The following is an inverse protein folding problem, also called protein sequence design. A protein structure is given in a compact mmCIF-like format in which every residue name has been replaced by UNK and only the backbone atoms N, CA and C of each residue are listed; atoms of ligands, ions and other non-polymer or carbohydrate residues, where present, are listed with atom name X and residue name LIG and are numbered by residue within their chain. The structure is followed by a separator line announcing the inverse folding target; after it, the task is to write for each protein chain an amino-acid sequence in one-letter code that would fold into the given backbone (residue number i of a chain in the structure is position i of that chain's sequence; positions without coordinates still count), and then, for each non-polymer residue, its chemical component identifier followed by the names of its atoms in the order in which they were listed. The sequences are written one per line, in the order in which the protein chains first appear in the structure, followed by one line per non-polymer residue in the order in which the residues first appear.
data_IF_582150973981
#
_entry.id   IF_582150973981
#
_cell.length_a   1.000
_cell.length_b   1.000
_cell.length_c   1.000
_cell.angle_alpha   90.00
_cell.angle_beta   90.00
_cell.angle_gamma   90.00
#
_symmetry.space_group_name_H-M   'P 1'
#
loop_
_entity.id
_entity.type
_entity.pdbx_description
1 polymer ?
#
# COMPACT_ATOMS: atom_id res chain seq x y z
N UNK A 1 -4.16 -9.03 -18.15
CA UNK A 1 -3.01 -8.89 -17.73
C UNK A 1 -3.04 -9.49 -16.31
N UNK A 2 -1.76 -9.92 -16.13
CA UNK A 2 -1.48 -10.73 -14.39
C UNK A 2 -2.05 -9.95 -13.29
N UNK A 3 -2.92 -10.02 -12.39
CA UNK A 3 -2.75 -9.08 -11.35
C UNK A 3 -2.36 -9.85 -9.84
N UNK A 4 -1.63 -8.92 -9.19
CA UNK A 4 -1.20 -9.55 -8.38
C UNK A 4 -1.65 -8.33 -6.81
N UNK A 5 -2.04 -9.19 -6.08
CA UNK A 5 -2.00 -8.04 -4.91
C UNK A 5 -1.30 -8.61 -3.53
N UNK A 6 -1.05 -7.66 -3.08
CA UNK A 6 0.24 -7.44 -1.95
C UNK A 6 -0.61 -6.58 -1.03
N UNK A 7 -0.61 -7.23 0.30
CA UNK A 7 -1.16 -6.69 1.70
C UNK A 7 -0.39 -6.23 2.56
N UNK A 8 -0.02 -4.88 3.12
CA UNK A 8 0.73 -5.31 4.47
C UNK A 8 0.11 -5.07 5.41
N UNK A 9 0.87 -5.82 6.03
CA UNK A 9 0.20 -6.59 7.55
C UNK A 9 1.49 -6.38 8.27
N UNK A 10 2.77 -5.84 8.24
CA UNK A 10 3.41 -6.60 9.06
C UNK A 10 3.38 -4.82 10.58
N UNK A 11 2.57 -4.03 10.31
CA UNK A 11 2.91 -3.23 10.97
C UNK A 11 2.36 -3.66 12.57
N UNK A 12 3.03 -2.48 13.20
CA UNK A 12 2.72 -3.60 15.37
C UNK A 12 2.08 -2.84 15.80
N UNK A 13 0.90 -2.24 15.22
CA UNK A 13 -0.11 -1.58 15.53
C UNK A 13 -0.16 -0.48 17.31
N UNK A 14 0.68 -0.50 17.35
CA UNK A 14 1.11 0.45 18.70
C UNK A 14 0.07 0.74 19.67
N UNK A 15 -0.91 1.83 19.05
CA UNK A 15 -1.94 2.54 19.36
C UNK A 15 -3.17 1.75 19.49
N UNK A 16 -3.09 0.06 19.32
CA UNK A 16 -4.68 -0.44 19.53
C UNK A 16 -4.10 -1.16 21.17
N UNK A 17 -3.37 -0.97 21.74
CA UNK A 17 -3.02 -1.40 23.34
C UNK A 17 -3.30 -2.64 23.28
N UNK A 18 -2.94 -3.71 22.11
CA UNK A 18 -3.64 -5.24 21.93
C UNK A 18 -2.55 -6.25 21.91
N UNK A 19 -2.76 -7.29 22.86
CA UNK A 19 -1.52 -8.02 21.98
C UNK A 19 -2.22 -8.73 20.75
N UNK A 20 -2.78 -9.31 20.38
CA UNK A 20 -3.68 -9.37 19.09
C UNK A 20 -3.10 -8.19 18.00
N UNK A 21 -2.33 -9.11 16.78
CA UNK A 21 -1.67 -8.16 16.39
C UNK A 21 -2.77 -7.43 15.43
N UNK A 22 -2.84 -6.10 15.06
CA UNK A 22 -3.60 -5.19 14.30
C UNK A 22 -4.70 -5.79 13.43
N UNK A 23 -4.10 -6.06 12.38
CA UNK A 23 -4.89 -7.33 11.19
C UNK A 23 -5.74 -7.94 11.81
N UNK A 24 -5.62 -8.63 12.95
CA UNK A 24 -6.40 -10.07 13.42
C UNK A 24 -7.63 -9.41 14.22
N UNK A 25 -7.66 -8.21 14.60
CA UNK A 25 -9.06 -7.67 15.48
C UNK A 25 -9.72 -7.87 14.72
N UNK A 26 -10.79 -7.82 15.01
CA UNK A 26 -12.42 -8.32 14.37
C UNK A 26 -13.39 -7.22 14.02
N UNK A 27 -13.62 -7.91 12.80
CA UNK A 27 -14.91 -6.55 12.49
C UNK A 27 -15.85 -7.11 12.08
N UNK A 28 -17.62 -7.73 12.19
CA UNK A 28 -18.49 -8.21 12.52
C UNK A 28 -17.69 -10.05 12.10
N UNK A 29 -16.95 -10.14 13.07
CA UNK A 29 -16.77 -11.47 12.94
C UNK A 29 -15.72 -12.27 12.45
N UNK A 30 -15.01 -10.82 11.59
CA UNK A 30 -14.00 -11.94 10.69
C UNK A 30 -12.42 -10.67 11.03
N UNK A 31 -11.34 -10.89 11.10
CA UNK A 31 -10.47 -10.37 11.21
C UNK A 31 -10.35 -9.57 10.20
N UNK A 32 -9.67 -8.01 10.22
CA UNK A 32 -9.16 -6.92 9.24
C UNK A 32 -9.16 -7.40 8.37
N UNK A 33 -7.76 -8.01 8.51
CA UNK A 33 -6.88 -9.00 7.19
C UNK A 33 -7.63 -9.73 6.22
N UNK A 34 -8.69 -10.33 7.04
CA UNK A 34 -9.59 -11.13 6.13
C UNK A 34 -10.56 -10.92 5.18
N UNK A 35 -11.15 -9.71 5.70
CA UNK A 35 -11.89 -8.77 4.71
C UNK A 35 -11.20 -7.92 3.87
N UNK A 36 -9.96 -7.96 3.53
CA UNK A 36 -9.00 -7.35 2.28
C UNK A 36 -8.77 -8.56 1.81
N UNK A 37 -8.44 -9.86 2.06
CA UNK A 37 -8.12 -11.30 1.32
C UNK A 37 -9.02 -11.63 0.36
N UNK A 38 -10.69 -11.07 1.86
CA UNK A 38 -11.83 -11.85 0.62
C UNK A 38 -12.00 -10.63 -0.72
N UNK A 39 -11.97 -9.52 -0.70
CA UNK A 39 -12.11 -8.02 -1.28
C UNK A 39 -10.67 -8.90 -2.77
N UNK A 40 -9.40 -9.04 -2.43
CA UNK A 40 -8.72 -9.77 -3.16
C UNK A 40 -8.88 -10.79 -3.94
N UNK A 41 -10.12 -11.77 -3.25
CA UNK A 41 -10.16 -13.19 -3.71
C UNK A 41 -11.74 -12.46 -5.03
N UNK A 42 -12.34 -11.43 -4.82
CA UNK A 42 -13.27 -11.18 -5.58
C UNK A 42 -12.75 -10.80 -6.87
N UNK A 43 -11.70 -9.52 -6.63
CA UNK A 43 -10.80 -9.41 -8.29
C UNK A 43 -10.32 -10.75 -9.15
N UNK A 44 -10.50 -11.96 -8.34
CA UNK A 44 -10.22 -12.92 -9.30
C UNK A 44 -8.49 -12.99 -9.87
N UNK A 45 -7.57 -12.13 -8.74
CA UNK A 45 -6.14 -11.82 -8.37
C UNK A 45 -5.23 -12.68 -8.81
N UNK A 46 -4.48 -13.60 -9.51
CA UNK A 46 -3.43 -14.46 -10.15
C UNK A 46 -2.52 -14.78 -9.05
N UNK A 47 -2.27 -14.03 -8.17
CA UNK A 47 -1.45 -13.90 -6.73
C UNK A 47 -1.90 -12.89 -5.75
N UNK A 48 -2.40 -13.64 -4.55
CA UNK A 48 -1.79 -12.67 -3.02
C UNK A 48 -0.41 -12.97 -2.46
N UNK A 49 0.05 -11.94 -2.43
CA UNK A 49 0.98 -11.66 -1.19
C UNK A 49 1.02 -11.14 0.04
N UNK A 50 1.09 -11.37 1.27
CA UNK A 50 0.78 -10.55 2.24
C UNK A 50 2.42 -10.43 2.97
N UNK A 51 2.85 -9.46 3.56
CA UNK A 51 3.68 -8.84 3.69
C UNK A 51 3.63 -8.99 5.50
N UNK A 52 4.43 -10.12 6.34
CA UNK A 52 3.91 -9.87 7.59
C UNK A 52 5.16 -9.54 8.09
N UNK A 53 5.29 -9.44 9.76
CA UNK A 53 6.29 -8.89 10.65
C UNK A 53 5.97 -9.45 12.23
N UNK A 54 5.74 -8.24 13.10
CA UNK A 54 5.65 -8.44 14.37
C UNK A 54 4.39 -9.46 14.60
N UNK A 55 4.32 -10.67 15.48
CA UNK A 55 3.51 -11.40 15.90
C UNK A 55 2.70 -11.96 14.62
N UNK A 56 3.78 -12.00 13.45
CA UNK A 56 3.74 -13.27 12.25
C UNK A 56 2.75 -14.46 12.01
N UNK A 57 3.53 -15.27 13.37
CA UNK A 57 3.07 -16.61 13.36
C UNK A 57 1.43 -16.59 13.55
N UNK A 58 0.89 -15.78 14.36
CA UNK A 58 -0.35 -15.43 15.03
C UNK A 58 -1.14 -14.90 13.22
N UNK A 59 -0.94 -14.05 12.67
CA UNK A 59 -1.24 -13.89 11.47
C UNK A 59 -1.44 -15.16 10.42
N UNK A 60 -0.21 -15.68 10.16
CA UNK A 60 -0.36 -16.84 9.18
C UNK A 60 -0.95 -18.41 9.79
N UNK A 61 -1.51 -18.42 10.80
CA UNK A 61 -1.87 -19.19 11.20
C UNK A 61 -3.32 -19.35 11.34
N UNK A 62 -3.60 -17.68 11.59
CA UNK A 62 -5.20 -17.40 11.47
C UNK A 62 -5.73 -17.71 9.78
N UNK A 63 -4.86 -17.81 8.67
CA UNK A 63 -5.08 -18.15 7.72
C UNK A 63 -4.45 -19.20 6.72
N UNK A 64 -4.36 -20.19 7.51
CA UNK A 64 -3.16 -21.44 7.65
C UNK A 64 -3.81 -21.98 6.01
N UNK A 65 -5.52 -22.00 5.90
CA UNK A 65 -5.91 -22.84 5.23
C UNK A 65 -6.02 -21.76 3.68
N UNK A 66 -5.71 -20.17 3.53
CA UNK A 66 -5.82 -19.89 2.71
C UNK A 66 -4.28 -20.16 1.59
N UNK A 67 -4.79 -19.71 -0.26
CA UNK A 67 -3.79 -19.75 -0.67
C UNK A 67 -3.46 -18.15 -0.72
N UNK A 68 -1.94 -17.88 0.25
CA UNK A 68 -1.65 -16.77 0.15
C UNK A 68 -0.20 -17.03 -0.06
N UNK A 69 0.99 -16.10 -0.24
CA UNK A 69 2.43 -15.76 -0.07
C UNK A 69 2.95 -14.97 0.76
N UNK A 70 3.00 -15.66 1.72
CA UNK A 70 3.80 -14.65 2.72
C UNK A 70 5.44 -14.60 2.73
N UNK A 71 5.40 -13.45 2.62
CA UNK A 71 6.49 -12.34 3.02
C UNK A 71 7.39 -12.13 4.22
N UNK A 72 8.16 -12.23 4.69
CA UNK A 72 8.83 -11.65 6.33
C UNK A 72 9.25 -10.03 5.56
N UNK A 73 8.87 -8.93 6.68
CA UNK A 73 9.36 -7.79 7.18
C UNK A 73 10.15 -7.57 8.33
N UNK A 74 11.28 -8.84 8.47
CA UNK A 74 12.26 -8.56 9.78
C UNK A 74 11.89 -7.26 10.37
N UNK A 75 12.91 -6.83 9.49
CA UNK A 75 12.76 -4.99 10.27
C UNK A 75 11.87 -4.31 9.69
N UNK A 76 11.18 -3.12 10.29
CA UNK A 76 10.07 -2.18 9.88
C UNK A 76 10.70 -1.11 9.63
N UNK A 77 11.15 -0.81 8.63
CA UNK A 77 12.25 -0.17 7.86
C UNK A 77 10.76 0.90 6.85
N UNK A 78 9.67 0.61 7.10
CA UNK A 78 8.92 1.66 6.34
C UNK A 78 8.00 0.79 5.51
N UNK A 79 6.98 1.41 4.54
CA UNK A 79 5.99 0.94 3.57
C UNK A 79 7.01 0.73 2.21
N UNK A 80 7.87 1.43 1.77
CA UNK A 80 8.31 0.92 0.62
C UNK A 80 9.56 -0.58 0.81
N UNK A 81 10.28 -0.24 2.05
CA UNK A 81 10.79 -1.28 2.41
C UNK A 81 9.56 -2.87 2.63
N UNK A 82 8.84 -2.63 3.33
CA UNK A 82 7.77 -4.04 3.09
C UNK A 82 7.55 -4.20 1.75
N UNK A 83 7.68 -3.59 0.46
CA UNK A 83 7.11 -3.77 -0.63
C UNK A 83 8.31 -4.44 -1.33
N UNK A 84 9.53 -3.80 -1.44
CA UNK A 84 10.87 -4.52 -1.59
C UNK A 84 10.82 -5.70 -1.11
N UNK A 85 10.64 -6.22 0.02
CA UNK A 85 10.75 -7.37 0.54
C UNK A 85 10.17 -8.38 -0.31
N UNK A 86 8.94 -8.31 -1.22
CA UNK A 86 8.13 -9.13 -2.42
C UNK A 86 8.44 -9.57 -3.44
N UNK A 87 10.02 -8.54 -4.00
CA UNK A 87 10.42 -8.64 -5.50
C UNK A 87 10.67 -10.11 -5.49
N UNK A 88 11.64 -11.08 -4.45
CA UNK A 88 11.74 -12.24 -4.89
C UNK A 88 10.89 -13.20 -5.22
N UNK A 89 9.70 -12.80 -5.23
CA UNK A 89 8.72 -13.72 -5.25
C UNK A 89 7.29 -12.86 -5.90
N UNK A 90 7.84 -11.43 -6.45
CA UNK A 90 7.09 -10.86 -7.44
C UNK A 90 6.90 -10.60 -8.77
N UNK A 91 6.01 -11.05 -9.05
CA UNK A 91 6.27 -11.64 -11.16
C UNK A 91 6.89 -10.46 -11.43
N UNK A 92 7.40 -10.48 -12.92
CA UNK A 92 8.42 -9.48 -13.51
C UNK A 92 6.73 -8.21 -14.61
N UNK A 93 6.07 -9.52 -14.65
CA UNK A 93 4.85 -8.92 -15.81
C UNK A 93 3.29 -8.49 -15.14
N UNK A 94 2.13 -8.03 -15.58
CA UNK A 94 1.36 -7.31 -14.95
C UNK A 94 1.40 -6.03 -13.94
N UNK A 95 -0.04 -6.61 -13.05
CA UNK A 95 -0.18 -5.31 -12.68
C UNK A 95 -0.46 -5.78 -10.76
N UNK A 96 0.29 -5.27 -9.59
CA UNK A 96 0.07 -5.40 -8.44
C UNK A 96 -1.06 -3.82 -7.48
N UNK A 97 -1.82 -4.63 -6.97
CA UNK A 97 -2.43 -3.81 -5.90
C UNK A 97 -1.94 -4.10 -4.75
N UNK A 98 -1.72 -2.75 -4.72
CA UNK A 98 -1.12 -2.68 -3.02
C UNK A 98 -1.77 -1.84 -2.11
N UNK A 99 -2.23 -2.73 -0.65
CA UNK A 99 -3.56 -2.91 0.26
C UNK A 99 -3.22 -2.86 1.42
N UNK A 100 -3.63 -1.49 2.27
CA UNK A 100 -3.25 -2.04 4.01
C UNK A 100 -4.23 -3.38 4.40
N UNK A 101 -3.54 -3.52 5.02
CA UNK A 101 -4.44 -5.22 5.76
C UNK A 101 -5.57 -4.81 6.68
N UNK A 102 -5.59 -3.89 7.27
CA UNK A 102 -6.16 -2.94 8.52
C UNK A 102 -7.50 -1.80 7.92
N UNK A 103 -7.61 -1.88 5.85
CA UNK A 103 -8.23 -1.09 5.52
C UNK A 103 -9.88 -1.81 5.16
N UNK A 104 -10.42 -2.75 6.05
CA UNK A 104 -11.53 -3.46 5.69
C UNK A 104 -12.50 -3.58 4.74
N UNK A 105 -12.79 -2.26 4.78
CA UNK A 105 -13.79 -1.94 3.78
C UNK A 105 -13.56 -1.17 2.33
N UNK A 106 -12.59 -1.20 1.30
CA UNK A 106 -12.44 -1.11 0.27
C UNK A 106 -12.74 -2.27 -0.31
N UNK A 107 -13.73 -1.29 -1.10
CA UNK A 107 -14.92 -1.74 -2.03
C UNK A 107 -13.90 -2.71 -3.26
N UNK A 108 -14.54 -3.90 -4.16
CA UNK A 108 -14.25 -4.44 -5.37
C UNK A 108 -14.23 -3.51 -6.23
N UNK A 109 -15.02 -2.61 -6.06
CA UNK A 109 -15.66 -1.44 -7.32
C UNK A 109 -14.77 -0.21 -7.48
N UNK A 110 -13.98 0.21 -6.52
CA UNK A 110 -12.72 1.02 -6.00
C UNK A 110 -11.38 0.17 -7.11
N UNK A 111 -11.66 -0.77 -6.69
CA UNK A 111 -9.60 -1.59 -6.77
C UNK A 111 -10.00 -2.07 -8.06
N UNK A 112 -11.21 -1.62 -8.76
CA UNK A 112 -10.86 -2.40 -10.29
C UNK A 112 -11.25 -1.14 -11.13
N UNK A 113 -11.55 0.15 -10.61
CA UNK A 113 -11.60 1.30 -11.35
C UNK A 113 -9.95 2.05 -10.80
N UNK A 114 -9.84 1.51 -10.03
CA UNK A 114 -8.08 1.53 -9.84
C UNK A 114 -7.10 0.98 -10.71
N UNK A 115 -7.60 -0.43 -11.16
CA UNK A 115 -6.65 -1.16 -11.80
C UNK A 115 -7.01 -0.65 -13.75
N UNK A 116 -8.03 -0.28 -13.92
CA UNK A 116 -8.78 0.15 -15.43
C UNK A 116 -8.04 1.64 -15.42
N UNK A 117 -7.90 2.27 -14.44
CA UNK A 117 -7.26 3.91 -14.68
C UNK A 117 -5.99 3.38 -14.81
N UNK A 118 -4.95 2.47 -13.90
CA UNK A 118 -3.62 2.66 -14.32
C UNK A 118 -3.02 1.60 -15.51
N UNK A 119 -3.98 0.91 -16.04
CA UNK A 119 -3.30 0.51 -17.31
C UNK A 119 -2.97 0.91 -18.76
N UNK A 120 -3.36 1.92 -18.53
CA UNK A 120 -2.54 3.44 -19.10
C UNK A 120 -1.13 4.05 -18.78
N UNK A 121 -1.54 4.22 -17.55
CA UNK A 121 -0.87 5.33 -17.38
C UNK A 121 0.62 4.44 -16.60
N UNK A 122 0.30 3.18 -15.75
CA UNK A 122 1.59 2.53 -15.15
C UNK A 122 1.09 2.70 -13.89
N UNK A 123 0.54 3.50 -13.60
CA UNK A 123 0.69 3.87 -12.00
C UNK A 123 -0.55 4.54 -11.53
N UNK A 124 -0.98 4.41 -10.23
CA UNK A 124 -2.79 4.74 -9.97
C UNK A 124 -2.66 4.89 -8.38
N UNK A 125 -3.39 5.73 -7.75
CA UNK A 125 -3.59 5.74 -6.43
C UNK A 125 -4.90 5.75 -6.11
N UNK A 126 -5.48 5.54 -4.81
CA UNK A 126 -7.00 6.14 -4.11
C UNK A 126 -6.71 7.75 -3.16
N UNK A 127 -6.91 8.26 -3.48
CA UNK A 127 -6.85 9.70 -2.70
C UNK A 127 -8.32 9.31 -2.15
N UNK A 128 -8.30 10.50 -0.95
CA UNK A 128 -9.45 10.97 -0.50
C UNK A 128 -9.57 12.09 0.47
N UNK A 129 -10.67 13.06 0.27
CA UNK A 129 -10.55 14.29 0.96
C UNK A 129 -11.02 13.91 2.43
N UNK A 130 -10.38 14.59 3.51
CA UNK A 130 -10.55 14.42 5.06
C UNK A 130 -10.82 15.77 5.41
N UNK A 131 -11.87 16.34 6.29
CA UNK A 131 -12.05 17.50 7.21
C UNK A 131 -10.31 17.23 8.25
N UNK A 132 -10.42 16.42 8.59
CA UNK A 132 -8.89 16.72 9.52
C UNK A 132 -7.80 15.57 8.39
N UNK A 133 -7.24 15.88 8.17
CA UNK A 133 -5.95 15.12 7.37
C UNK A 133 -4.68 14.72 8.36
N UNK A 134 -4.71 15.01 9.34
CA UNK A 134 -3.47 15.09 10.21
C UNK A 134 -2.99 13.45 10.35
N UNK A 135 -1.72 13.59 10.49
CA UNK A 135 -1.51 12.33 10.05
C UNK A 135 -1.31 11.33 8.70
N UNK A 136 -1.84 12.04 7.71
CA UNK A 136 -1.56 11.10 6.18
C UNK A 136 -0.78 12.14 5.44
N UNK A 137 -0.29 11.13 4.72
CA UNK A 137 0.47 12.01 3.58
C UNK A 137 -0.57 12.84 2.97
N UNK A 138 -0.17 14.23 2.30
CA UNK A 138 -0.92 14.84 1.34
C UNK A 138 -0.72 14.89 0.34
N UNK A 139 -1.82 15.26 -0.92
CA UNK A 139 -1.72 15.17 -2.19
C UNK A 139 -1.24 16.39 -2.80
N UNK A 140 -0.43 16.28 -3.27
CA UNK A 140 -0.06 18.07 -4.06
C UNK A 140 -0.24 17.56 -5.61
N UNK A 141 -1.01 18.96 -6.17
CA UNK A 141 -1.55 18.93 -7.07
C UNK A 141 -0.84 20.62 -7.98
N UNK A 142 -0.64 20.43 -9.13
CA UNK A 142 -0.48 21.01 -10.00
C UNK A 142 -1.00 21.51 -11.21
N UNK A 143 -2.10 22.36 -11.50
CA UNK A 143 -3.00 22.22 -13.01
C UNK A 143 -4.10 21.13 -12.82
N UNK A 144 -4.21 20.01 -11.81
CA UNK A 144 -5.15 19.08 -11.32
C UNK A 144 -4.35 17.71 -11.36
N UNK A 145 -2.93 17.83 -11.66
CA UNK A 145 -2.49 16.45 -11.64
C UNK A 145 -1.95 16.13 -10.64
N UNK A 146 -1.55 15.45 -10.00
CA UNK A 146 -0.21 14.56 -8.73
C UNK A 146 0.57 15.20 -9.11
N UNK A 147 1.85 15.96 -8.24
CA UNK A 147 2.59 16.59 -8.20
C UNK A 147 3.75 15.63 -7.39
N UNK A 148 2.96 15.52 -6.09
CA UNK A 148 3.82 14.99 -5.40
C UNK A 148 2.78 14.39 -3.61
N UNK A 149 3.82 13.30 -3.42
CA UNK A 149 2.66 12.91 -1.91
C UNK A 149 3.76 12.93 -1.07
N UNK A 150 3.63 14.31 0.22
CA UNK A 150 4.37 14.81 0.94
C UNK A 150 3.67 13.87 2.62
N UNK A 151 4.55 13.27 3.32
CA UNK A 151 4.24 12.85 4.53
C UNK A 151 3.93 13.82 5.64
N UNK A 152 3.45 13.61 6.41
CA UNK A 152 2.76 14.51 6.93
C UNK A 152 3.97 15.39 8.28
N UNK A 153 5.00 14.47 8.16
CA UNK A 153 6.04 14.88 9.09
C UNK A 153 7.08 15.61 8.06
N UNK A 154 6.82 15.72 7.07
CA UNK A 154 7.56 16.18 5.85
C UNK A 154 7.23 17.81 5.32
N UNK A 155 5.71 17.22 5.54
CA UNK A 155 5.28 18.42 4.84
C UNK A 155 4.91 20.15 5.81
N UNK A 156 5.64 20.60 4.88
CA UNK A 156 5.45 22.26 5.28
C UNK A 156 3.90 22.98 5.97
N UNK A 157 4.21 23.82 6.69
CA UNK A 157 2.32 24.25 7.33
C UNK A 157 1.62 24.60 6.83
N UNK A 158 1.95 24.91 5.18
CA UNK A 158 0.87 25.07 3.85
C UNK A 158 0.69 23.87 3.35
N UNK A 159 1.56 22.85 3.08
CA UNK A 159 1.20 21.67 2.78
C UNK A 159 0.35 20.67 3.30
N UNK A 160 0.10 20.98 5.10
CA UNK A 160 -0.35 20.34 6.20
C UNK A 160 -2.28 20.80 5.56
N UNK A 161 -2.21 22.05 4.88
CA UNK A 161 -3.65 22.79 4.51
C UNK A 161 -4.62 21.90 3.57
N UNK A 162 -3.33 21.38 3.25
CA UNK A 162 -3.88 20.18 2.07
C UNK A 162 -4.97 19.18 2.60
N UNK A 163 -6.36 18.75 2.10
CA UNK A 163 -6.95 18.31 2.81
C UNK A 163 -7.34 16.26 2.26
N UNK A 164 -6.53 16.86 0.90
CA UNK A 164 -6.60 15.22 -0.36
C UNK A 164 -5.45 14.40 0.12
N UNK A 165 -5.72 13.37 0.66
CA UNK A 165 -4.54 13.00 1.28
C UNK A 165 -4.44 11.42 0.64
N UNK A 166 -3.11 10.83 0.76
CA UNK A 166 -2.92 9.43 0.02
C UNK A 166 -3.41 8.52 1.07
N UNK A 167 -4.18 7.59 0.82
CA UNK A 167 -4.72 6.23 1.19
C UNK A 167 -4.08 5.03 1.38
N UNK A 168 -2.94 5.03 0.31
CA UNK A 168 -1.80 4.15 0.62
C UNK A 168 -2.19 2.52 -0.03
N UNK A 169 -3.24 3.04 -0.99
CA UNK A 169 -4.14 1.88 -2.00
C UNK A 169 -3.28 2.94 -3.35
N UNK A 170 -2.74 1.78 -3.84
CA UNK A 170 -2.06 1.69 -4.94
C UNK A 170 -1.93 0.67 -6.08
N UNK A 171 -2.15 1.40 -7.42
CA UNK A 171 -2.16 0.14 -8.78
C UNK A 171 -0.40 0.40 -9.34
N UNK A 172 0.29 -0.27 -9.58
CA UNK A 172 1.69 -0.06 -10.66
C UNK A 172 1.79 -1.39 -10.75
N UNK A 173 2.48 -0.93 -12.18
CA UNK A 173 3.26 -2.07 -12.83
C UNK A 173 4.42 -3.05 -12.63
N UNK A 174 4.01 -4.18 -12.33
CA UNK A 174 5.34 -4.88 -11.75
C UNK A 174 6.78 -4.44 -12.24
N UNK A 175 6.97 -4.78 -13.17
CA UNK A 175 8.25 -3.79 -14.34
C UNK A 175 8.34 -2.53 -13.67
N UNK A 176 8.03 -1.71 -13.13
CA UNK A 176 8.09 -0.60 -12.43
C UNK A 176 8.71 -0.73 -10.97
N UNK A 177 7.71 -1.44 -10.51
CA UNK A 177 8.15 -2.02 -8.89
C UNK A 177 9.35 -2.51 -8.88
N UNK A 178 9.67 -3.05 -9.49
CA UNK A 178 11.25 -3.76 -9.77
C UNK A 178 12.63 -2.90 -10.36
N UNK A 179 12.21 -1.91 -10.79
CA UNK A 179 12.99 -0.62 -11.22
C UNK A 179 13.29 0.22 -10.25
N UNK A 180 11.99 0.37 -9.58
CA UNK A 180 11.80 1.65 -8.68
C UNK A 180 12.12 1.56 -7.15
N UNK A 181 11.64 0.30 -6.43
CA UNK A 181 12.00 -0.43 -5.23
C UNK A 181 13.01 -0.29 -4.75
N UNK A 182 14.23 -1.05 -5.95
CA UNK A 182 15.64 -0.71 -5.43
C UNK A 182 16.26 0.53 -5.29
N UNK A 183 15.36 1.67 -5.46
CA UNK A 183 15.99 3.05 -5.56
C UNK A 183 15.40 4.02 -4.61
N UNK A 184 14.65 3.45 -3.56
CA UNK A 184 14.12 4.33 -2.34
C UNK A 184 15.52 4.39 -1.68
N UNK A 185 15.00 5.54 -1.08
CA UNK A 185 16.08 6.34 -0.09
C UNK A 185 15.35 6.29 1.07
N UNK A 186 15.84 6.26 2.66
CA UNK A 186 15.21 6.67 3.47
C UNK A 186 15.92 7.90 4.34
N UNK A 187 16.12 9.23 3.62
CA UNK A 187 16.62 10.72 3.67
C UNK A 187 15.72 11.19 3.97
N UNK A 188 14.56 11.10 5.14
CA UNK A 188 13.64 11.68 5.45
C UNK A 188 13.33 11.89 6.62
N UNK A 189 12.74 12.39 7.62
CA UNK A 189 12.15 13.00 8.83
C UNK A 189 11.96 11.34 9.81
N UNK A 190 11.39 10.37 9.02
CA UNK A 190 11.74 9.21 9.88
C UNK A 190 12.51 8.31 9.62
N UNK A 191 13.46 8.64 8.70
CA UNK A 191 14.68 7.71 8.57
C UNK A 191 13.42 6.40 7.88
N UNK A 192 12.74 6.01 7.10
CA UNK A 192 12.10 5.13 6.54
C UNK A 192 12.09 5.20 4.77
N UNK A 193 11.94 3.58 4.54
CA UNK A 193 12.18 3.95 2.94
C UNK A 193 10.21 3.99 2.72
N UNK A 194 9.72 5.10 2.21
CA UNK A 194 8.32 5.86 2.02
C UNK A 194 8.18 4.76 -0.25
N UNK A 195 7.15 4.27 0.63
CA UNK A 195 6.23 3.89 -0.81
C UNK A 195 5.80 4.80 -1.21
N UNK A 196 5.53 6.22 -0.97
CA UNK A 196 5.13 7.39 -1.86
C UNK A 196 6.07 7.92 -2.93
N UNK A 197 7.29 7.71 -2.41
CA UNK A 197 8.47 7.91 -3.08
C UNK A 197 8.07 7.47 -4.94
N UNK A 198 7.37 6.54 -4.71
CA UNK A 198 7.67 6.10 -6.22
C UNK A 198 6.51 6.54 -7.41
N UNK A 199 6.03 7.06 -6.25
CA UNK A 199 5.17 8.34 -7.53
C UNK A 199 5.88 9.73 -7.72
N UNK A 200 7.19 10.34 -7.07
CA UNK A 200 8.21 11.02 -7.63
C UNK A 200 9.09 10.29 -8.75
N UNK A 201 9.42 9.25 -8.73
CA UNK A 201 9.93 8.59 -9.68
C UNK A 201 9.09 8.23 -11.20
N UNK A 202 7.55 7.74 -10.78
CA UNK A 202 6.76 7.99 -11.50
C UNK A 202 6.61 9.46 -12.80
N UNK A 203 6.98 10.57 -11.96
CA UNK A 203 6.81 11.81 -12.95
C UNK A 203 8.03 12.18 -12.93
N UNK A 204 9.15 11.71 -12.94
CA UNK A 204 10.73 11.82 -13.19
C UNK A 204 11.27 11.01 -14.53
N UNK A 205 10.27 9.75 -14.34
CA UNK A 205 10.22 9.06 -15.81
C UNK A 205 9.15 9.37 -16.85
N UNK A 206 8.45 10.71 -17.08
CA UNK A 206 7.69 11.66 -17.78
C UNK A 206 6.33 10.58 -17.61
N UNK A 207 6.17 9.68 -16.81
CA UNK A 207 4.31 9.08 -15.85
C UNK A 207 3.77 10.33 -15.71
N UNK A 208 2.49 10.06 -15.88
CA UNK A 208 1.20 10.55 -15.45
C UNK A 208 0.67 9.69 -14.14
N UNK A 209 0.26 9.66 -13.13
CA UNK A 209 -0.46 9.00 -11.93
C UNK A 209 -2.07 9.26 -11.82
N UNK A 210 -2.74 8.25 -11.81
CA UNK A 210 -4.18 7.94 -12.82
C UNK A 210 -4.78 8.37 -10.79
#
# INVERSE_FOLDING_TARGET
MSTTVIILAAGKGTRMRSSLPKVLQPLAGRPLLGHVIKTAKKLNADNIITIYGHGGEQVQAAFAEQEIKWVEQAEQLGTGHAVQMTLPVLPKDGISLILSGDVPCISQQTLQNLLDATQEQGIGLVTLTLADASGYGRIVRKDGQIQAIVEHKDASEEQRQIKEINTGIYAVSNAKLHEWLPRLSNDNAQGEYYLTDIVAMALADGMSVA
#
